data_IF_841458552113
#
_entry.id   IF_841458552113
#
_cell.length_a   1.000
_cell.length_b   1.000
_cell.length_c   1.000
_cell.angle_alpha   90.00
_cell.angle_beta   90.00
_cell.angle_gamma   90.00
#
_symmetry.space_group_name_H-M   'P 1'
#
loop_
_entity.id
_entity.type
_entity.pdbx_description
1 polymer ?
#
# COMPACT_ATOMS: atom_id res chain seq x y z
N UNK A 1 -81.15 -11.82 13.02
CA UNK A 1 -80.19 -13.10 13.78
C UNK A 1 -79.28 -13.29 13.11
N UNK A 2 -78.39 -12.55 12.46
CA UNK A 2 -77.15 -13.30 11.85
C UNK A 2 -75.95 -13.01 12.31
N UNK A 3 -75.27 -13.54 12.93
CA UNK A 3 -73.73 -13.70 13.88
C UNK A 3 -72.35 -13.43 13.01
N UNK A 4 -72.17 -12.27 12.23
CA UNK A 4 -70.67 -12.18 12.12
C UNK A 4 -69.53 -12.57 12.51
N UNK A 5 -69.07 -13.43 12.11
CA UNK A 5 -67.74 -13.79 13.11
C UNK A 5 -66.54 -13.03 12.56
N UNK A 6 -65.52 -12.30 13.18
CA UNK A 6 -64.81 -11.48 12.44
C UNK A 6 -63.83 -12.72 12.47
N UNK A 7 -63.09 -13.20 11.53
CA UNK A 7 -61.60 -13.94 11.44
C UNK A 7 -60.88 -12.65 11.39
N UNK A 8 -59.64 -12.83 12.82
CA UNK A 8 -58.28 -11.81 12.44
C UNK A 8 -57.27 -12.94 11.79
N UNK A 9 -56.68 -12.01 10.83
CA UNK A 9 -55.97 -12.00 10.32
C UNK A 9 -54.53 -11.92 10.47
N UNK A 10 -54.20 -12.57 11.52
CA UNK A 10 -52.93 -12.26 11.93
C UNK A 10 -51.50 -12.07 10.32
N UNK A 11 -50.93 -10.82 9.94
CA UNK A 11 -50.14 -10.91 8.97
C UNK A 11 -48.78 -10.74 10.20
N UNK A 12 -47.88 -12.10 9.85
CA UNK A 12 -46.32 -12.20 10.45
C UNK A 12 -45.81 -11.29 9.38
N UNK A 13 -45.20 -10.40 9.44
CA UNK A 13 -44.37 -9.53 8.89
C UNK A 13 -42.97 -10.03 9.60
N UNK A 14 -42.80 -10.86 8.20
CA UNK A 14 -40.73 -11.64 8.58
C UNK A 14 -39.89 -10.88 8.14
N UNK A 15 -40.01 -9.60 9.44
CA UNK A 15 -38.43 -8.72 8.86
C UNK A 15 -37.63 -9.49 8.71
N UNK A 16 -37.49 -9.57 7.11
CA UNK A 16 -35.74 -10.21 6.29
C UNK A 16 -35.02 -9.57 6.95
N UNK A 17 -33.73 -9.76 7.52
CA UNK A 17 -32.74 -9.69 8.50
C UNK A 17 -31.89 -9.59 6.67
N UNK A 18 -31.88 -8.80 5.85
CA UNK A 18 -30.77 -8.69 5.25
C UNK A 18 -29.52 -8.40 5.90
N UNK A 19 -28.90 -9.64 5.78
CA UNK A 19 -27.46 -9.81 6.53
C UNK A 19 -26.19 -9.32 5.07
N UNK A 20 -26.69 -7.85 5.64
CA UNK A 20 -25.78 -7.47 4.93
C UNK A 20 -24.06 -8.06 5.26
N UNK A 21 -23.80 -8.66 4.10
CA UNK A 21 -22.36 -9.82 3.91
C UNK A 21 -21.74 -8.43 3.66
N UNK A 22 -21.29 -7.48 4.64
CA UNK A 22 -20.13 -6.61 4.74
C UNK A 22 -19.13 -6.87 4.76
N UNK A 23 -18.17 -6.80 3.64
CA UNK A 23 -16.72 -7.23 3.67
C UNK A 23 -15.95 -7.07 5.17
N UNK A 24 -16.26 -7.91 6.01
CA UNK A 24 -15.34 -8.51 6.80
C UNK A 24 -14.21 -8.18 6.68
N UNK A 25 -13.51 -9.10 5.48
CA UNK A 25 -12.18 -8.90 4.90
C UNK A 25 -11.45 -7.15 5.08
N UNK A 26 -12.27 -6.65 4.87
CA UNK A 26 -12.02 -5.03 3.92
C UNK A 26 -11.33 -4.27 5.56
N UNK A 27 -12.48 -4.73 6.39
CA UNK A 27 -12.12 -4.26 8.20
C UNK A 27 -11.06 -4.45 8.35
N UNK A 28 -10.59 -5.98 8.33
CA UNK A 28 -9.19 -6.72 9.19
C UNK A 28 -8.04 -5.87 8.29
N UNK A 29 -7.94 -5.53 6.70
CA UNK A 29 -6.95 -4.88 6.55
C UNK A 29 -6.47 -3.67 6.62
N UNK A 30 -8.04 -2.76 7.11
CA UNK A 30 -7.80 -0.97 7.37
C UNK A 30 -6.60 -0.61 9.24
N UNK A 31 -6.03 0.09 8.37
CA UNK A 31 -5.18 0.94 9.35
C UNK A 31 -3.80 0.65 9.24
N UNK A 32 -2.91 1.14 9.56
CA UNK A 32 -1.43 1.17 9.45
C UNK A 32 -0.52 0.36 9.36
N UNK A 33 0.11 0.27 8.23
CA UNK A 33 1.29 -0.81 7.58
C UNK A 33 2.77 -0.39 7.59
N UNK A 34 3.25 -0.89 7.56
CA UNK A 34 4.68 -1.24 7.76
C UNK A 34 5.21 -2.16 6.64
N UNK A 35 5.86 -2.22 5.53
CA UNK A 35 6.01 -3.22 4.51
C UNK A 35 7.68 -3.32 4.61
N UNK A 36 8.40 -3.97 4.65
CA UNK A 36 9.58 -4.19 3.81
C UNK A 36 9.45 -5.35 2.46
N UNK A 37 10.14 -4.96 1.43
CA UNK A 37 10.29 -5.95 0.21
C UNK A 37 11.34 -7.05 0.64
N UNK A 38 11.14 -8.17 0.01
CA UNK A 38 12.22 -9.22 0.17
C UNK A 38 13.60 -8.96 -0.84
N UNK A 39 14.35 -8.54 -0.32
CA UNK A 39 15.94 -8.57 -1.62
C UNK A 39 15.11 -9.83 -2.45
N UNK A 40 15.65 -9.58 -3.93
CA UNK A 40 15.97 -10.41 -4.69
C UNK A 40 17.27 -11.18 -5.06
N UNK A 41 17.48 -12.18 -5.37
CA UNK A 41 19.12 -12.64 -4.81
C UNK A 41 20.17 -12.37 -5.76
N UNK A 42 19.47 -11.05 -6.81
CA UNK A 42 20.64 -10.76 -7.65
C UNK A 42 21.51 -9.68 -7.24
N UNK A 43 22.63 -9.75 -7.30
CA UNK A 43 24.03 -9.10 -6.90
C UNK A 43 24.22 -7.64 -6.27
N UNK A 44 22.42 -6.92 -6.51
CA UNK A 44 22.69 -5.19 -5.85
C UNK A 44 21.34 -5.79 -4.87
N UNK A 45 21.80 -4.82 -3.70
CA UNK A 45 20.63 -5.22 -2.09
C UNK A 45 20.26 -4.22 -2.67
N UNK A 46 18.84 -4.85 -3.13
CA UNK A 46 17.99 -3.66 -3.27
C UNK A 46 16.52 -3.21 -1.88
N UNK A 47 16.57 -2.36 -1.09
CA UNK A 47 15.63 -2.10 -0.31
C UNK A 47 15.02 -1.43 -0.35
N UNK A 48 13.56 -1.99 0.17
CA UNK A 48 12.47 -1.02 0.40
C UNK A 48 11.45 -1.35 1.54
N UNK A 49 11.21 0.31 2.19
CA UNK A 49 10.11 0.38 2.81
C UNK A 49 9.05 1.22 2.58
N UNK A 50 7.78 0.61 2.75
CA UNK A 50 6.83 1.11 2.49
C UNK A 50 5.51 1.61 3.35
N UNK A 51 5.20 2.78 3.83
CA UNK A 51 3.97 2.48 4.84
C UNK A 51 2.73 2.97 4.08
N UNK A 52 1.75 2.22 4.43
CA UNK A 52 0.27 2.24 3.99
C UNK A 52 -0.18 2.21 5.20
N UNK A 53 -1.48 3.25 5.10
CA UNK A 53 -2.31 4.03 5.65
C UNK A 53 -3.32 3.33 4.41
N UNK A 54 -4.11 1.78 4.87
CA UNK A 54 -5.60 1.78 4.41
C UNK A 54 -6.46 2.39 5.06
N UNK A 55 -7.19 2.86 4.95
CA UNK A 55 -8.74 3.23 5.79
C UNK A 55 -9.93 2.68 5.12
N UNK A 56 -10.95 2.36 6.33
CA UNK A 56 -12.03 1.84 6.20
C UNK A 56 -13.42 1.87 4.69
N UNK A 57 -13.15 3.41 4.18
CA UNK A 57 -13.45 3.65 3.59
C UNK A 57 -13.15 3.67 2.14
N UNK A 58 -12.20 2.71 1.77
CA UNK A 58 -11.25 2.01 0.63
C UNK A 58 -10.84 3.07 0.25
N UNK A 59 -10.25 4.17 0.64
CA UNK A 59 -9.39 5.03 0.68
C UNK A 59 -8.16 4.88 1.34
N UNK A 60 -7.10 5.16 0.80
CA UNK A 60 -5.42 4.86 1.28
C UNK A 60 -4.74 5.96 1.06
N UNK A 61 -3.77 6.18 1.39
CA UNK A 61 -2.26 6.60 1.21
C UNK A 61 -0.99 5.54 1.59
N UNK A 62 -0.31 6.01 0.48
CA UNK A 62 1.25 5.01 0.59
C UNK A 62 2.36 5.93 0.65
N UNK A 63 3.63 5.86 1.39
CA UNK A 63 4.60 6.65 1.11
C UNK A 63 5.63 5.46 1.25
N UNK A 64 6.98 5.71 0.39
CA UNK A 64 8.13 4.72 0.53
C UNK A 64 9.14 5.43 0.16
N UNK A 65 10.62 4.38 0.28
CA UNK A 65 11.96 4.25 0.01
C UNK A 65 12.38 3.00 -0.46
N UNK A 66 12.64 3.76 -1.85
CA UNK A 66 13.32 2.49 -2.07
C UNK A 66 15.18 2.86 -2.32
N UNK A 67 15.66 1.89 -2.12
CA UNK A 67 17.45 2.28 -2.21
C UNK A 67 18.36 1.05 -2.81
N UNK A 68 18.95 1.40 -3.21
CA UNK A 68 19.99 0.36 -4.22
C UNK A 68 21.62 0.79 -3.39
N UNK A 69 22.02 -0.22 -3.08
CA UNK A 69 23.51 0.30 -2.40
C UNK A 69 24.24 -0.22 -3.61
N UNK A 70 25.51 0.34 -4.22
CA UNK A 70 25.96 0.00 -4.88
C UNK A 70 27.09 -0.01 -4.39
N UNK A 71 27.54 0.65 -3.72
CA UNK A 71 29.18 0.62 -2.23
C UNK A 71 28.27 1.33 -1.30
N UNK A 72 29.54 1.59 0.33
CA UNK A 72 29.16 2.17 1.17
C UNK A 72 28.88 4.02 1.06
N UNK A 73 29.26 4.56 -0.15
CA UNK A 73 29.43 5.60 -0.45
C UNK A 73 28.07 6.34 -1.23
N UNK A 74 27.87 5.33 -2.13
CA UNK A 74 27.08 5.05 -3.31
C UNK A 74 25.68 4.66 -3.38
N UNK A 75 24.45 5.79 -3.03
CA UNK A 75 23.45 4.81 -3.09
C UNK A 75 22.36 5.29 -3.56
N UNK A 76 21.85 4.99 -4.45
CA UNK A 76 20.66 5.36 -5.43
C UNK A 76 19.03 5.08 -4.78
N UNK A 77 18.29 6.24 -4.47
CA UNK A 77 17.63 6.13 -3.71
C UNK A 77 16.56 7.49 -4.09
N UNK A 78 15.00 6.85 -4.19
CA UNK A 78 14.08 7.65 -4.28
C UNK A 78 12.84 7.58 -3.45
N UNK A 79 11.82 8.22 -3.12
CA UNK A 79 11.25 8.77 -2.16
C UNK A 79 9.65 8.86 -2.66
N UNK A 80 9.00 7.54 -2.56
CA UNK A 80 7.48 7.70 -3.55
C UNK A 80 6.45 8.14 -2.10
N UNK A 81 5.53 8.52 -3.13
CA UNK A 81 3.87 8.81 -2.47
C UNK A 81 2.93 9.07 -3.29
N UNK A 82 1.70 8.68 -3.05
CA UNK A 82 0.64 8.58 -3.92
C UNK A 82 -0.51 8.05 -2.94
N UNK A 83 -2.00 8.69 -3.21
CA UNK A 83 -2.98 8.32 -2.97
C UNK A 83 -3.76 7.28 -3.45
N UNK A 84 -4.73 5.87 -3.46
CA UNK A 84 -5.25 5.56 -3.63
C UNK A 84 -6.73 4.63 -3.13
N UNK A 85 -7.10 4.26 -4.03
CA UNK A 85 -8.40 3.58 -3.80
C UNK A 85 -7.77 2.11 -3.19
N UNK A 86 -8.15 1.09 -2.42
CA UNK A 86 -8.11 0.01 -2.03
C UNK A 86 -9.40 -1.14 -1.86
N UNK A 87 -9.14 -2.30 -2.24
CA UNK A 87 -10.50 -3.09 -1.96
C UNK A 87 -9.35 -4.78 -1.59
N UNK A 88 -10.05 -5.47 -0.67
CA UNK A 88 -9.65 -6.92 -0.40
C UNK A 88 -10.87 -7.62 -1.00
N UNK A 89 -10.48 -8.61 -2.11
CA UNK A 89 -11.74 -9.48 -2.73
C UNK A 89 -11.32 -10.91 -2.54
N UNK A 90 -11.41 -11.69 -1.88
CA UNK A 90 -11.24 -13.43 -1.86
C UNK A 90 -9.46 -13.80 -1.90
N UNK A 91 -9.09 -12.67 -0.52
CA UNK A 91 -7.53 -12.63 -0.61
C UNK A 91 -6.61 -11.93 -1.74
N UNK A 92 -7.63 -11.26 -2.55
CA UNK A 92 -6.62 -10.12 -3.54
C UNK A 92 -6.60 -8.57 -3.08
N UNK A 93 -5.58 -8.14 -2.55
CA UNK A 93 -5.25 -6.73 -2.65
C UNK A 93 -5.15 -6.04 -3.66
N UNK A 94 -6.35 -4.93 -3.82
CA UNK A 94 -6.24 -4.43 -5.15
C UNK A 94 -5.83 -2.54 -4.97
N UNK A 95 -4.96 -2.19 -5.89
CA UNK A 95 -4.71 -0.61 -5.45
C UNK A 95 -4.87 0.10 -6.73
N UNK A 96 -5.89 1.08 -6.81
CA UNK A 96 -5.84 1.74 -7.97
C UNK A 96 -5.36 3.63 -8.01
N UNK A 97 -4.20 3.52 -8.29
CA UNK A 97 -3.51 5.15 -7.91
C UNK A 97 -4.40 6.20 -8.32
N UNK A 98 -4.54 6.60 -7.64
CA UNK A 98 -5.64 8.47 -8.16
C UNK A 98 -4.15 9.01 -8.11
N UNK A 99 -3.10 9.12 -7.48
CA UNK A 99 -1.93 10.02 -7.92
C UNK A 99 -0.85 9.31 -6.91
N UNK A 100 0.57 9.62 -7.57
CA UNK A 100 1.74 9.11 -6.74
C UNK A 100 2.72 9.80 -7.95
N UNK A 101 3.74 9.68 -6.52
CA UNK A 101 5.03 10.56 -7.19
C UNK A 101 6.44 9.40 -6.96
N UNK A 102 7.51 10.42 -7.33
CA UNK A 102 8.54 9.85 -7.24
C UNK A 102 9.28 10.80 -7.25
N UNK A 103 10.54 11.32 -6.37
CA UNK A 103 11.79 12.04 -6.28
C UNK A 103 13.01 11.43 -6.11
N UNK A 104 13.96 11.21 -6.37
CA UNK A 104 15.71 11.27 -6.25
C UNK A 104 15.79 11.75 -5.13
N UNK A 105 16.43 10.80 -3.85
CA UNK A 105 17.20 11.03 -2.65
C UNK A 105 18.78 10.34 -2.55
N UNK A 106 19.40 10.57 -3.88
CA UNK A 106 20.24 9.89 -4.04
C UNK A 106 21.61 10.22 -2.55
N UNK A 107 22.53 9.63 -2.55
CA UNK A 107 23.65 9.85 -2.08
C UNK A 107 24.59 11.02 -2.86
N UNK A 108 25.58 11.92 -2.23
CA UNK A 108 26.01 12.79 -2.71
C UNK A 108 27.19 12.21 -4.11
N UNK A 109 27.46 10.92 -4.02
CA UNK A 109 28.23 9.88 -4.77
C UNK A 109 27.71 9.50 -6.20
N UNK A 110 26.09 9.05 -5.82
CA UNK A 110 25.14 8.53 -6.82
C UNK A 110 24.79 9.84 -7.64
N UNK A 111 24.51 11.20 -7.01
CA UNK A 111 24.02 12.22 -7.81
C UNK A 111 24.75 12.75 -8.81
N UNK A 112 26.12 12.66 -7.78
CA UNK A 112 27.52 12.96 -8.99
C UNK A 112 27.58 12.19 -10.41
N UNK A 113 27.65 10.56 -9.69
CA UNK A 113 27.24 9.74 -11.26
C UNK A 113 26.53 9.81 -11.86
N UNK A 114 25.11 10.37 -11.67
CA UNK A 114 24.36 10.12 -12.51
C UNK A 114 24.36 11.28 -13.09
N UNK A 115 24.60 12.69 -12.58
CA UNK A 115 25.07 13.69 -13.32
C UNK A 115 25.99 13.71 -14.64
N UNK A 116 27.13 13.16 -14.28
CA UNK A 116 28.43 13.07 -15.15
C UNK A 116 28.33 11.95 -16.48
N UNK A 117 26.92 10.87 -16.02
CA UNK A 117 26.78 9.90 -17.20
C UNK A 117 25.66 10.06 -17.71
N UNK A 118 25.41 10.47 -19.09
CA UNK A 118 23.88 10.78 -19.97
C UNK A 118 23.09 9.61 -19.95
N UNK A 119 23.65 8.51 -19.79
CA UNK A 119 23.07 7.43 -19.74
C UNK A 119 21.92 7.28 -18.86
N UNK A 120 22.82 7.13 -17.28
CA UNK A 120 22.35 7.10 -16.62
C UNK A 120 21.23 8.12 -16.11
N UNK A 121 21.36 9.04 -16.81
CA UNK A 121 20.52 10.14 -16.76
C UNK A 121 19.37 9.97 -17.37
N UNK A 122 19.46 9.17 -18.43
CA UNK A 122 18.68 8.92 -19.26
C UNK A 122 17.61 7.72 -18.62
N UNK A 123 18.40 6.86 -18.06
CA UNK A 123 17.16 5.95 -17.71
C UNK A 123 17.08 6.31 -16.26
N UNK A 124 17.18 7.36 -15.59
CA UNK A 124 16.73 7.99 -14.23
C UNK A 124 14.98 8.41 -14.96
N UNK A 125 15.72 9.52 -15.64
CA UNK A 125 14.45 10.39 -16.27
C UNK A 125 13.53 9.50 -17.08
N UNK A 126 13.66 8.26 -17.43
CA UNK A 126 12.72 7.06 -17.95
C UNK A 126 11.89 6.58 -16.98
N UNK A 127 13.10 6.15 -15.71
CA UNK A 127 11.97 5.80 -14.36
C UNK A 127 11.25 6.57 -13.80
N UNK A 128 11.50 7.61 -13.75
CA UNK A 128 10.66 8.77 -13.28
C UNK A 128 9.60 8.83 -13.95
N UNK A 129 9.40 9.14 -15.18
CA UNK A 129 8.67 9.63 -16.40
C UNK A 129 7.68 8.29 -16.48
N UNK A 130 7.93 6.97 -15.86
CA UNK A 130 7.03 5.66 -16.26
C UNK A 130 6.11 5.82 -14.84
N UNK A 131 7.13 6.41 -13.76
CA UNK A 131 6.42 6.40 -12.61
C UNK A 131 5.54 7.43 -12.48
N UNK A 132 5.76 8.52 -12.98
CA UNK A 132 4.75 10.03 -12.83
C UNK A 132 3.13 9.24 -13.94
N UNK A 133 3.32 8.00 -14.09
CA UNK A 133 2.11 7.55 -15.24
C UNK A 133 0.97 7.94 -14.83
N UNK A 134 0.29 9.00 -15.15
CA UNK A 134 -0.95 8.20 -16.07
C UNK A 134 -1.90 7.44 -14.88
N UNK A 135 -2.88 8.41 -13.81
CA UNK A 135 -4.23 8.10 -13.15
C UNK A 135 -4.42 6.72 -14.04
N UNK A 136 -4.45 5.72 -13.65
CA UNK A 136 -5.26 4.58 -13.36
C UNK A 136 -4.56 3.17 -13.63
N UNK A 137 -3.39 3.03 -13.33
CA UNK A 137 -2.84 2.10 -12.89
C UNK A 137 -3.30 1.38 -11.79
N UNK A 138 -3.71 0.22 -12.17
CA UNK A 138 -4.76 -0.82 -11.32
C UNK A 138 -3.66 -2.18 -10.90
N UNK A 139 -3.27 -2.29 -10.05
CA UNK A 139 -2.44 -3.26 -9.42
C UNK A 139 -3.45 -4.09 -8.51
N UNK A 140 -2.40 -6.13 -8.81
CA UNK A 140 -3.65 -6.50 -8.11
C UNK A 140 -2.10 -7.25 -7.33
N UNK A 141 -2.35 -8.20 -6.06
CA UNK A 141 -1.50 -9.20 -5.61
C UNK A 141 -2.35 -9.99 -4.60
N UNK A 142 -2.23 -11.34 -4.47
CA UNK A 142 -2.36 -12.02 -3.45
C UNK A 142 -1.73 -11.53 -1.97
N UNK A 143 -2.74 -11.96 -1.29
CA UNK A 143 -2.11 -11.68 0.00
C UNK A 143 -2.65 -12.58 1.49
N UNK A 144 -1.60 -12.25 2.49
CA UNK A 144 -1.88 -13.73 3.52
C UNK A 144 -1.98 -13.02 4.75
N UNK A 145 -2.93 -12.88 5.37
CA UNK A 145 -2.59 -12.31 6.84
C UNK A 145 -2.92 -13.66 7.91
N UNK A 146 -1.61 -12.93 8.46
CA UNK A 146 -1.25 -13.89 9.56
C UNK A 146 -1.25 -13.00 10.79
N UNK A 147 -1.01 -14.59 12.19
CA UNK A 147 -0.45 -13.70 13.63
C UNK A 147 -1.67 -12.53 14.18
N UNK A 148 -2.98 -13.36 13.91
CA UNK A 148 -4.37 -12.59 14.37
C UNK A 148 -4.53 -11.26 13.67
N UNK A 149 -4.14 -10.83 12.70
CA UNK A 149 -3.70 -9.77 11.95
C UNK A 149 -3.13 -8.90 11.83
N UNK A 150 -1.69 -9.01 12.56
CA UNK A 150 -0.91 -8.28 12.27
C UNK A 150 0.22 -8.57 11.44
N UNK A 151 0.32 -9.49 10.44
CA UNK A 151 1.38 -9.67 9.54
C UNK A 151 0.55 -9.60 8.46
N UNK A 152 1.07 -8.78 7.58
CA UNK A 152 0.59 -9.29 6.26
C UNK A 152 1.75 -10.13 5.23
N UNK A 153 1.35 -10.56 4.65
CA UNK A 153 2.40 -10.77 3.26
C UNK A 153 1.79 -10.41 2.05
N UNK A 154 2.63 -9.84 1.23
CA UNK A 154 1.93 -9.35 -0.15
C UNK A 154 2.55 -9.73 -1.19
N UNK A 155 1.78 -10.84 -1.79
CA UNK A 155 2.49 -11.31 -3.13
C UNK A 155 2.96 -12.90 -2.87
N UNK A 156 3.69 -13.75 -3.73
CA UNK A 156 4.76 -14.61 -2.64
C UNK A 156 5.82 -14.21 -3.07
N UNK A 157 6.14 -13.38 -1.74
CA UNK A 157 7.35 -13.24 -1.00
C UNK A 157 7.73 -11.82 -1.26
N UNK A 158 6.49 -11.42 -1.59
CA UNK A 158 6.82 -9.40 -2.48
C UNK A 158 7.29 -8.65 -1.46
N UNK A 159 6.61 -8.66 -0.54
CA UNK A 159 6.94 -7.89 0.84
C UNK A 159 6.35 -8.66 1.98
N UNK A 160 6.75 -8.33 2.97
CA UNK A 160 6.22 -8.59 4.33
C UNK A 160 6.30 -7.24 4.95
N UNK A 161 4.75 -7.04 5.79
CA UNK A 161 4.52 -5.73 6.56
C UNK A 161 3.90 -6.33 7.96
N UNK A 162 3.78 -5.26 8.58
CA UNK A 162 3.73 -5.33 9.69
C UNK A 162 2.43 -3.88 10.19
N UNK A 163 2.07 -4.54 11.52
CA UNK A 163 0.87 -3.17 11.41
C UNK A 163 2.44 -1.89 12.22
N UNK A 164 1.90 -1.13 12.47
CA UNK A 164 2.28 0.38 12.10
C UNK A 164 2.50 0.66 14.64
N UNK A 165 3.22 0.32 15.22
CA UNK A 165 3.24 0.32 16.55
C UNK A 165 3.16 2.14 16.81
N UNK A 166 2.98 2.17 18.66
CA UNK A 166 3.83 3.53 18.59
C UNK A 166 5.13 3.41 18.83
N UNK A 167 5.67 4.96 18.65
CA UNK A 167 6.98 4.99 18.39
C UNK A 167 7.69 4.36 17.07
N UNK A 168 7.25 3.60 16.59
CA UNK A 168 7.91 3.08 14.99
C UNK A 168 8.89 3.71 14.52
N UNK A 169 10.29 2.80 14.90
CA UNK A 169 11.40 3.54 14.01
C UNK A 169 11.20 3.38 12.55
N UNK A 170 11.00 2.72 11.73
CA UNK A 170 9.92 3.20 10.58
C UNK A 170 9.44 3.98 10.05
N UNK A 171 8.43 4.17 10.64
CA UNK A 171 7.77 5.89 10.78
C UNK A 171 8.74 6.94 10.84
N UNK A 172 9.32 6.92 11.98
CA UNK A 172 10.39 8.11 12.46
C UNK A 172 11.58 7.95 11.08
N UNK A 173 11.96 6.82 10.64
CA UNK A 173 12.97 6.73 9.19
C UNK A 173 12.33 7.60 8.39
N UNK A 174 11.12 7.21 7.63
CA UNK A 174 10.30 7.81 6.58
C UNK A 174 10.38 9.49 7.23
N UNK A 175 9.50 9.51 8.39
CA UNK A 175 9.25 11.03 8.74
C UNK A 175 10.71 11.94 8.36
N UNK A 176 11.65 11.35 8.88
CA UNK A 176 12.95 12.02 8.38
C UNK A 176 13.17 12.59 7.18
N UNK A 177 13.21 11.02 6.08
CA UNK A 177 13.38 11.76 4.65
C UNK A 177 12.31 12.26 3.91
N UNK A 178 11.10 12.64 4.33
CA UNK A 178 9.80 13.19 3.90
C UNK A 178 9.88 14.61 4.20
N UNK A 179 10.36 14.79 5.60
CA UNK A 179 10.59 15.99 5.81
C UNK A 179 11.74 17.07 5.72
N UNK A 180 12.70 16.36 5.45
CA UNK A 180 14.60 17.47 5.08
C UNK A 180 13.89 17.94 3.82
N UNK A 181 12.77 17.67 2.77
CA UNK A 181 12.78 17.95 1.83
C UNK A 181 11.84 18.90 1.18
N UNK A 182 11.46 19.89 1.83
CA UNK A 182 11.15 21.39 2.21
C UNK A 182 11.76 22.42 1.02
#
# INVERSE_FOLDING_TARGET
MKKCLLSSMAILLLAGCASASGDTQGSALAGEWICHSIPTKDRLTYDRLDHFILKSDGSGALRGISSIEMDKETTIRYLTKGNVKWQNKNDVLSFDFLDRSMVPAHSKNAAKAIKQNKTLQQQEKEQLDDFYCKCNDHVEMPIELKQDGNKLILGKDYATCRRVTENDKDIKLLNKWFNTKK
#
